data_IF_760736792197
#
_entry.id   IF_760736792197
#
_cell.length_a   1.000
_cell.length_b   1.000
_cell.length_c   1.000
_cell.angle_alpha   90.00
_cell.angle_beta   90.00
_cell.angle_gamma   90.00
#
_symmetry.space_group_name_H-M   'P 1'
#
loop_
_entity.id
_entity.type
_entity.pdbx_description
1 polymer ?
#
# COMPACT_ATOMS: atom_id res chain seq x y z
N UNK A 1 -12.77 4.14 -16.50
CA UNK A 1 -11.40 2.73 -16.30
C UNK A 1 -11.69 1.88 -15.29
N UNK A 2 -12.15 0.47 -16.08
CA UNK A 2 -12.22 -0.91 -15.14
C UNK A 2 -11.31 -0.36 -14.08
N UNK A 3 -11.93 -0.88 -12.90
CA UNK A 3 -10.58 -0.96 -11.40
C UNK A 3 -10.90 -2.17 -11.30
N UNK A 4 -9.22 -3.07 -11.27
CA UNK A 4 -8.94 -4.42 -11.17
C UNK A 4 -8.99 -4.77 -9.67
N UNK A 5 -9.83 -5.38 -8.90
CA UNK A 5 -9.41 -5.90 -7.72
C UNK A 5 -8.97 -7.23 -7.49
N UNK A 6 -8.14 -7.69 -6.82
CA UNK A 6 -6.77 -8.55 -7.09
C UNK A 6 -6.63 -9.40 -4.95
N UNK A 7 -6.71 -10.24 -5.00
CA UNK A 7 -6.97 -10.99 -3.90
C UNK A 7 -4.91 -10.49 -3.78
N UNK A 8 -4.30 -10.03 -2.75
CA UNK A 8 -3.34 -10.23 -2.12
C UNK A 8 -2.29 -9.97 -0.99
N UNK A 9 -1.57 -11.02 -0.79
CA UNK A 9 -0.58 -11.13 0.46
C UNK A 9 0.11 -10.43 0.58
N UNK A 10 0.43 -9.57 1.93
CA UNK A 10 1.76 -9.09 2.06
C UNK A 10 2.46 -9.61 2.15
N UNK A 11 3.57 -8.73 1.53
CA UNK A 11 5.25 -10.01 2.28
C UNK A 11 6.04 -8.83 2.81
N UNK A 12 6.23 -7.53 2.79
CA UNK A 12 6.36 -6.76 3.14
C UNK A 12 6.42 -5.26 3.15
N UNK A 13 6.48 -4.69 3.87
CA UNK A 13 5.99 -2.93 4.58
C UNK A 13 7.65 -2.47 4.88
N UNK A 14 8.52 -1.44 3.90
CA UNK A 14 9.23 -0.83 3.90
C UNK A 14 9.33 0.40 4.61
N UNK A 15 8.28 1.35 4.40
CA UNK A 15 7.81 2.54 5.11
C UNK A 15 6.14 2.81 4.87
N UNK A 16 5.96 3.55 5.52
CA UNK A 16 4.34 4.13 5.78
C UNK A 16 3.40 4.14 4.35
N UNK A 17 3.74 3.99 3.21
CA UNK A 17 3.04 4.44 1.93
C UNK A 17 3.54 3.26 0.71
N UNK A 18 4.49 2.41 1.08
CA UNK A 18 4.52 1.40 -0.01
C UNK A 18 4.64 -0.34 0.82
N UNK A 19 4.27 -0.87 -0.02
CA UNK A 19 3.86 -2.19 0.22
C UNK A 19 4.32 -3.63 -0.58
N UNK A 20 5.04 -3.78 -0.39
CA UNK A 20 5.15 -5.17 -1.14
C UNK A 20 4.22 -6.84 -1.28
N UNK A 21 3.60 -6.95 -2.13
CA UNK A 21 2.88 -7.96 -1.74
C UNK A 21 3.02 -9.57 -2.98
N UNK A 22 2.40 -10.42 -3.03
CA UNK A 22 2.33 -11.59 -3.63
C UNK A 22 0.42 -11.21 -4.42
N UNK A 23 0.12 -11.15 -5.73
CA UNK A 23 -1.09 -11.06 -6.40
C UNK A 23 -1.06 -11.69 -6.87
N UNK A 24 -2.75 -12.29 -6.29
CA UNK A 24 -3.27 -13.29 -7.56
C UNK A 24 -4.21 -13.14 -8.40
N UNK A 25 -3.74 -13.13 -9.64
CA UNK A 25 -4.48 -13.01 -10.77
C UNK A 25 -5.55 -14.04 -11.50
N UNK A 26 -5.72 -15.46 -10.77
CA UNK A 26 -6.66 -16.18 -10.80
C UNK A 26 -5.95 -17.13 -11.71
N UNK A 27 -6.20 -18.28 -12.44
CA UNK A 27 -5.62 -19.59 -13.29
C UNK A 27 -4.36 -20.17 -12.79
N UNK A 28 -4.33 -19.84 -11.49
CA UNK A 28 -2.83 -20.23 -10.27
C UNK A 28 -1.90 -19.29 -11.15
N UNK A 29 -2.19 -18.03 -11.49
CA UNK A 29 -1.15 -17.06 -11.84
C UNK A 29 -0.59 -16.26 -10.66
N UNK A 30 0.93 -15.92 -9.70
CA UNK A 30 0.78 -15.24 -8.85
C UNK A 30 1.91 -14.46 -9.29
N UNK A 31 1.78 -12.95 -9.10
CA UNK A 31 2.83 -12.46 -9.52
C UNK A 31 3.34 -11.57 -7.91
N UNK A 32 4.51 -12.32 -7.72
CA UNK A 32 5.33 -12.19 -6.22
C UNK A 32 5.94 -10.88 -6.36
N UNK A 33 6.61 -10.51 -5.15
CA UNK A 33 7.53 -9.29 -5.02
C UNK A 33 6.63 -8.51 -6.07
N UNK A 34 5.63 -8.02 -6.02
CA UNK A 34 5.19 -6.89 -6.48
C UNK A 34 5.07 -5.33 -5.36
N UNK A 35 5.42 -3.98 -5.82
CA UNK A 35 5.83 -2.99 -4.93
C UNK A 35 4.32 -2.25 -5.74
N UNK A 36 3.52 -1.97 -4.57
CA UNK A 36 2.27 -1.17 -4.41
C UNK A 36 2.83 0.39 -3.55
N UNK A 37 2.55 0.94 -4.35
CA UNK A 37 2.84 2.90 -3.70
C UNK A 37 0.86 3.00 -3.50
N UNK A 38 0.74 3.45 -1.87
CA UNK A 38 -0.65 3.93 -1.44
C UNK A 38 -1.06 5.27 -2.74
N UNK A 39 -2.15 4.89 -2.94
CA UNK A 39 -2.66 5.88 -3.79
C UNK A 39 -3.17 6.96 -2.86
N UNK A 40 -3.50 8.22 -3.51
CA UNK A 40 -3.67 9.38 -2.53
C UNK A 40 -3.31 9.82 -1.50
N UNK A 41 -2.24 9.39 -1.33
CA UNK A 41 -1.26 9.52 0.09
C UNK A 41 0.14 9.82 0.38
N UNK A 42 0.67 10.64 0.72
CA UNK A 42 2.37 10.48 1.41
C UNK A 42 2.30 10.46 3.33
N UNK A 43 2.78 9.39 3.39
CA UNK A 43 3.81 9.25 4.69
C UNK A 43 5.00 10.27 4.89
N UNK A 44 5.40 10.24 6.02
CA UNK A 44 6.85 10.81 6.02
C UNK A 44 7.86 9.84 6.37
N UNK A 45 8.75 10.70 5.28
CA UNK A 45 10.11 9.87 5.37
C UNK A 45 11.15 9.07 6.32
N UNK A 46 11.32 7.72 6.01
CA UNK A 46 11.98 6.66 7.02
C UNK A 46 13.37 7.64 7.11
N UNK A 47 14.19 9.15 6.83
CA UNK A 47 15.40 9.46 7.06
C UNK A 47 15.10 10.64 7.50
N UNK A 48 16.04 11.38 7.86
CA UNK A 48 16.18 12.78 8.35
C UNK A 48 15.53 13.22 9.63
N UNK A 49 14.89 14.28 9.57
CA UNK A 49 14.09 14.90 10.92
C UNK A 49 12.64 14.52 10.99
N UNK A 50 12.15 13.79 9.86
CA UNK A 50 10.74 13.27 9.92
C UNK A 50 11.14 11.49 10.33
N UNK A 51 12.17 10.94 10.59
CA UNK A 51 12.26 9.48 10.84
C UNK A 51 11.58 9.22 11.51
N UNK A 52 11.55 9.63 12.68
CA UNK A 52 10.93 9.16 13.95
C UNK A 52 9.02 8.68 13.35
N UNK A 53 8.53 9.67 12.93
CA UNK A 53 6.99 10.10 12.13
C UNK A 53 7.08 9.40 11.46
N UNK A 54 8.09 8.64 10.18
CA UNK A 54 8.06 8.07 9.26
C UNK A 54 7.91 6.34 10.16
N UNK A 55 8.53 5.87 10.93
CA UNK A 55 9.06 4.72 11.68
C UNK A 55 7.60 4.31 12.11
N UNK A 56 6.93 5.50 12.87
CA UNK A 56 5.48 5.19 13.57
C UNK A 56 4.63 5.02 12.31
N UNK A 57 4.44 5.65 11.52
CA UNK A 57 3.58 5.38 10.04
C UNK A 57 3.69 3.61 9.39
N UNK A 58 4.48 3.04 9.41
CA UNK A 58 5.55 1.95 9.00
C UNK A 58 5.29 1.44 9.86
N UNK A 59 5.05 1.01 11.39
CA UNK A 59 4.79 0.40 12.32
C UNK A 59 3.24 -0.06 12.25
N UNK A 60 3.02 1.32 12.62
CA UNK A 60 1.16 1.01 12.56
C UNK A 60 0.88 0.34 11.10
N UNK A 61 0.98 0.43 10.13
CA UNK A 61 0.75 -0.35 8.85
C UNK A 61 1.24 -1.76 8.43
N UNK A 62 2.28 -1.52 9.19
CA UNK A 62 2.61 -3.61 9.59
C UNK A 62 1.85 -4.44 10.70
N UNK A 63 1.56 -3.60 11.40
CA UNK A 63 0.83 -4.10 12.68
C UNK A 63 -0.66 -4.10 11.89
N UNK A 64 -0.76 -3.29 11.37
CA UNK A 64 -2.65 -3.50 10.69
C UNK A 64 -2.50 -4.66 9.87
N UNK A 65 -1.61 -4.80 9.20
CA UNK A 65 -1.56 -5.58 8.00
C UNK A 65 -0.57 -6.75 7.57
N UNK A 66 0.03 -7.20 8.90
CA UNK A 66 0.59 -8.71 8.81
C UNK A 66 0.03 -9.74 9.07
N UNK A 67 0.54 -10.33 8.13
CA UNK A 67 0.17 -12.04 7.65
C UNK A 67 -1.36 -12.09 7.17
N UNK A 68 -1.69 -10.71 6.99
CA UNK A 68 -3.64 -10.66 6.25
C UNK A 68 -2.88 -10.32 4.91
N UNK A 69 -4.48 -11.28 4.61
CA UNK A 69 -5.04 -11.13 2.97
C UNK A 69 -5.84 -10.08 2.50
N UNK A 70 -5.40 -9.07 1.78
CA UNK A 70 -5.84 -7.66 1.31
C UNK A 70 -6.62 -8.06 -0.06
N UNK A 71 -7.62 -7.04 -0.22
CA UNK A 71 -8.01 -6.52 -1.57
C UNK A 71 -7.25 -5.66 -2.09
N UNK A 72 -6.97 -5.44 -3.42
CA UNK A 72 -5.63 -4.64 -4.16
C UNK A 72 -6.59 -3.91 -5.00
N UNK A 73 -7.07 -2.57 -5.26
CA UNK A 73 -7.48 -1.90 -6.28
C UNK A 73 -6.71 -0.98 -7.08
N UNK A 74 -6.29 -1.74 -8.27
CA UNK A 74 -4.97 -1.02 -8.94
C UNK A 74 -6.01 0.55 -9.43
N UNK A 75 -5.00 1.88 -9.57
CA UNK A 75 -5.42 2.74 -9.77
C UNK A 75 -4.82 3.06 -11.49
N UNK A 76 -3.88 2.16 -12.16
CA UNK A 76 -3.52 2.27 -13.42
C UNK A 76 -2.59 1.03 -13.30
N UNK A 77 -2.93 0.54 -15.10
CA UNK A 77 -2.28 -0.92 -14.63
C UNK A 77 -1.03 -0.75 -15.33
N UNK A 78 0.11 0.46 -15.42
CA UNK A 78 0.94 1.09 -16.01
C UNK A 78 1.89 0.90 -14.25
N UNK A 79 3.31 0.67 -14.47
CA UNK A 79 4.02 0.69 -13.47
C UNK A 79 5.09 2.05 -13.22
N UNK A 80 4.45 3.21 -12.32
CA UNK A 80 5.40 4.55 -12.65
C UNK A 80 6.17 4.73 -12.92
N UNK A 81 7.05 5.88 -12.71
CA UNK A 81 8.62 5.91 -12.60
C UNK A 81 9.39 5.36 -12.00
N UNK A 82 9.37 5.05 -11.32
CA UNK A 82 10.17 3.69 -9.99
C UNK A 82 9.63 2.72 -10.14
N UNK A 83 8.86 1.97 -10.92
CA UNK A 83 8.64 0.66 -10.78
C UNK A 83 7.42 -0.01 -9.89
N UNK A 84 6.62 0.73 -9.34
CA UNK A 84 5.84 0.36 -8.58
C UNK A 84 4.23 0.45 -9.41
N UNK A 85 3.47 -0.22 -8.98
CA UNK A 85 1.60 0.43 -9.17
C UNK A 85 1.38 1.42 -8.19
N UNK A 86 0.49 2.04 -9.04
CA UNK A 86 -0.65 2.35 -7.78
C UNK A 86 -1.88 1.95 -7.50
N UNK A 87 -1.98 1.86 -5.93
CA UNK A 87 -3.08 1.40 -5.39
C UNK A 87 -3.93 1.66 -4.28
N UNK A 88 -5.11 1.14 -4.39
CA UNK A 88 -5.83 1.02 -2.88
C UNK A 88 -5.88 -0.01 -2.14
N UNK A 89 -5.37 -0.38 -0.87
CA UNK A 89 -5.32 -1.42 -0.10
C UNK A 89 -6.73 -1.26 0.29
N UNK A 90 -7.83 -2.70 0.27
CA UNK A 90 -8.76 -2.79 1.49
C UNK A 90 -8.27 -4.12 2.54
N UNK A 91 -8.79 -3.67 3.43
CA UNK A 91 -9.29 -5.11 4.38
C UNK A 91 -10.13 -5.10 5.10
N UNK A 92 -11.05 -6.14 4.20
CA UNK A 92 -12.21 -6.36 3.99
C UNK A 92 -13.10 -4.90 3.51
N UNK A 93 -13.99 -4.49 4.07
CA UNK A 93 -14.14 -2.86 4.07
C UNK A 93 -13.59 -1.57 4.08
N UNK A 94 -12.18 -1.88 5.00
CA UNK A 94 -11.82 -1.01 5.77
C UNK A 94 -10.97 -0.37 4.41
N UNK A 95 -10.93 0.89 3.74
CA UNK A 95 -9.91 1.91 3.39
C UNK A 95 -8.65 1.65 3.60
N UNK A 96 -7.17 1.02 4.12
CA UNK A 96 -6.22 1.57 4.47
C UNK A 96 -6.11 2.56 3.98
N UNK A 97 -6.19 2.61 2.72
CA UNK A 97 -4.87 4.55 2.33
C UNK A 97 -5.83 5.76 3.43
N UNK A 98 -6.53 5.90 3.02
CA UNK A 98 -8.06 6.40 4.35
C UNK A 98 -7.43 6.20 5.61
N UNK A 99 -7.35 5.15 6.45
CA UNK A 99 -7.09 4.60 7.82
C UNK A 99 -6.07 6.01 7.91
N UNK A 100 -4.80 5.76 7.05
CA UNK A 100 -3.33 6.21 7.36
C UNK A 100 -3.39 7.68 7.72
N UNK A 101 -4.63 8.46 6.84
CA UNK A 101 -4.54 10.25 7.18
C UNK A 101 -5.82 10.14 8.32
N UNK A 102 -6.57 9.28 8.76
CA UNK A 102 -7.40 9.11 9.45
C UNK A 102 -6.95 9.41 11.13
N UNK A 103 -6.10 8.46 10.98
CA UNK A 103 -4.62 8.32 12.36
C UNK A 103 -3.61 8.80 12.23
N UNK A 104 -3.57 10.24 11.27
CA UNK A 104 -2.34 11.15 11.49
C UNK A 104 -0.89 10.43 11.14
N UNK A 105 -1.20 8.75 10.44
CA UNK A 105 0.14 8.55 9.71
C UNK A 105 0.83 8.99 8.75
N UNK A 106 -0.63 9.96 7.72
CA UNK A 106 -0.16 10.22 6.59
C UNK A 106 -0.51 11.65 6.15
N UNK A 107 -0.70 12.32 5.16
CA UNK A 107 -1.29 13.33 4.78
C UNK A 107 -2.35 13.01 3.23
N UNK A 108 -3.22 13.58 2.79
CA UNK A 108 -3.66 13.43 1.35
C UNK A 108 -2.89 14.04 0.46
N UNK A 109 -2.70 13.49 -0.80
CA UNK A 109 -2.23 13.62 -1.56
C UNK A 109 -2.65 13.90 -3.00
N UNK A 110 -2.54 14.96 -4.01
CA UNK A 110 -2.86 15.44 -4.65
C UNK A 110 -2.01 14.73 -6.20
N UNK A 111 -2.92 14.33 -6.93
CA UNK A 111 -1.98 13.36 -8.38
C UNK A 111 -2.69 14.12 -9.59
#
# INVERSE_FOLDING_TARGET
>A
MENYIYKATIESIYDGDTITCTVDCGFGVKLTKQKIRLFGINCPEMRGENKIKGKEARDALRNKLADKKINLKTIKDKKGKYGRYLGIIYLGEENINDWIVENGYGVKANY
#
